data_IF_010972674483
#
_entry.id   IF_010972674483
#
_cell.length_a   1.000
_cell.length_b   1.000
_cell.length_c   1.000
_cell.angle_alpha   90.00
_cell.angle_beta   90.00
_cell.angle_gamma   90.00
#
_symmetry.space_group_name_H-M   'P 1'
#
loop_
_entity.id
_entity.type
_entity.pdbx_description
1 polymer ?
#
# COMPACT_ATOMS: atom_id res chain seq x y z
N UNK A 1 9.74 9.09 9.09
CA UNK A 1 10.62 9.76 10.23
C UNK A 1 11.51 9.26 10.46
N UNK A 2 12.44 10.05 11.28
CA UNK A 2 13.86 9.61 12.10
C UNK A 2 13.24 8.46 12.88
N UNK A 3 12.15 8.70 13.68
CA UNK A 3 11.68 7.25 14.39
C UNK A 3 11.48 6.18 13.53
N UNK A 4 10.76 5.85 12.71
CA UNK A 4 11.12 5.50 12.05
C UNK A 4 12.66 4.34 11.47
N UNK A 5 13.32 4.99 11.19
CA UNK A 5 14.71 5.00 10.91
C UNK A 5 15.52 4.51 12.01
N UNK A 6 14.80 4.98 13.31
CA UNK A 6 15.45 4.20 14.46
C UNK A 6 15.31 2.88 14.90
N UNK A 7 14.13 2.77 14.57
CA UNK A 7 13.31 1.63 15.10
C UNK A 7 13.69 0.16 13.84
N UNK A 8 14.24 0.51 12.77
CA UNK A 8 14.58 -0.16 11.95
C UNK A 8 16.22 -0.32 11.86
N UNK A 9 16.65 0.71 12.38
CA UNK A 9 18.03 0.59 12.42
C UNK A 9 19.55 0.81 13.22
N UNK A 10 18.54 1.16 14.64
CA UNK A 10 19.11 0.79 15.72
C UNK A 10 20.36 -0.04 15.75
N UNK A 11 21.55 0.09 16.70
CA UNK A 11 22.88 -0.53 16.60
C UNK A 11 23.41 -1.09 15.28
N UNK A 12 22.87 -0.63 14.02
CA UNK A 12 23.61 -0.92 12.81
C UNK A 12 24.11 0.39 12.29
N UNK A 13 23.80 1.44 12.55
CA UNK A 13 23.98 3.10 12.18
C UNK A 13 24.56 3.84 13.57
N UNK A 14 25.55 4.67 12.91
CA UNK A 14 25.91 5.97 14.00
C UNK A 14 25.17 6.94 14.54
N UNK A 15 24.79 7.48 13.23
CA UNK A 15 23.75 8.67 13.78
C UNK A 15 22.47 8.44 12.40
N UNK A 16 21.21 9.12 12.81
CA UNK A 16 19.87 9.89 12.03
C UNK A 16 19.99 11.11 12.05
N UNK A 17 20.27 11.51 11.11
CA UNK A 17 19.92 13.13 10.70
C UNK A 17 18.50 13.17 10.48
N UNK A 18 17.73 14.11 11.33
CA UNK A 18 16.22 13.99 11.09
C UNK A 18 15.97 15.80 10.67
N UNK A 19 15.58 15.11 9.29
CA UNK A 19 14.96 16.04 8.26
C UNK A 19 13.54 16.20 8.03
N UNK A 20 12.83 15.74 9.39
CA UNK A 20 11.55 15.67 9.20
C UNK A 20 11.25 14.62 8.82
N UNK A 21 9.46 14.46 8.65
CA UNK A 21 8.62 13.56 7.79
C UNK A 21 9.00 13.64 6.63
N UNK A 22 8.98 12.44 5.72
CA UNK A 22 8.85 12.69 4.24
C UNK A 22 7.53 13.30 3.92
N UNK A 23 7.60 14.08 2.46
CA UNK A 23 6.66 14.54 1.84
C UNK A 23 5.27 13.69 1.36
N UNK A 24 5.78 12.67 0.52
CA UNK A 24 5.60 11.55 -0.03
C UNK A 24 5.02 10.25 0.68
N UNK A 25 5.89 9.76 1.47
CA UNK A 25 5.45 8.66 2.45
C UNK A 25 6.01 7.11 2.16
N UNK A 26 6.07 7.37 0.40
CA UNK A 26 6.41 6.14 -0.08
C UNK A 26 7.68 6.38 -1.02
N UNK A 27 8.31 5.29 -1.34
CA UNK A 27 9.72 5.15 -2.21
C UNK A 27 9.12 5.43 -3.49
N UNK A 28 10.61 6.10 -4.27
CA UNK A 28 10.61 7.04 -5.31
C UNK A 28 9.94 6.36 -6.82
N UNK A 29 9.06 6.95 -7.39
CA UNK A 29 8.98 6.25 -9.24
C UNK A 29 10.16 5.54 -9.08
N UNK A 30 10.05 4.49 -10.14
CA UNK A 30 11.24 3.69 -10.59
C UNK A 30 10.79 3.15 -12.01
N UNK A 31 11.58 4.18 -13.45
CA UNK A 31 11.48 3.60 -14.65
C UNK A 31 12.25 3.33 -15.74
N UNK A 32 12.10 1.94 -15.90
CA UNK A 32 13.17 2.23 -17.25
C UNK A 32 13.34 2.58 -18.71
N UNK A 33 14.47 3.11 -18.87
CA UNK A 33 14.46 3.74 -20.35
C UNK A 33 15.08 2.70 -21.46
N UNK A 34 15.46 1.54 -21.17
CA UNK A 34 16.16 0.73 -21.96
C UNK A 34 15.13 -0.25 -22.98
N UNK A 35 14.37 0.33 -23.32
CA UNK A 35 13.04 -0.10 -24.34
C UNK A 35 12.74 0.91 -25.29
N UNK A 36 12.26 0.56 -25.98
CA UNK A 36 11.40 1.71 -27.56
C UNK A 36 10.23 2.07 -26.87
N UNK A 37 9.87 1.80 -25.33
CA UNK A 37 8.89 2.43 -24.96
C UNK A 37 9.26 2.68 -23.40
N UNK A 38 9.39 3.65 -22.55
CA UNK A 38 9.35 3.91 -21.51
C UNK A 38 8.81 2.97 -20.92
N UNK A 39 8.94 2.14 -19.30
CA UNK A 39 8.09 1.56 -18.36
C UNK A 39 8.36 1.59 -17.08
N UNK A 40 7.17 1.79 -16.15
CA UNK A 40 7.33 1.76 -15.28
C UNK A 40 7.71 0.63 -14.33
N UNK A 41 8.49 0.81 -13.61
CA UNK A 41 9.23 -0.74 -12.91
C UNK A 41 8.49 -0.41 -11.28
N UNK A 42 8.49 0.41 -10.42
CA UNK A 42 7.66 0.72 -9.62
C UNK A 42 7.04 2.21 -9.20
N UNK A 43 5.72 1.82 -9.15
CA UNK A 43 5.04 3.12 -9.45
C UNK A 43 5.24 4.07 -7.18
N UNK A 44 4.95 5.51 -7.85
CA UNK A 44 5.39 6.47 -6.36
C UNK A 44 4.79 7.81 -6.55
N UNK A 45 5.51 8.85 -5.75
CA UNK A 45 4.69 10.44 -5.93
C UNK A 45 4.56 10.74 -7.37
N UNK A 46 5.87 10.21 -8.65
CA UNK A 46 5.50 10.76 -9.98
C UNK A 46 4.53 9.52 -10.74
N UNK A 47 3.41 9.99 -11.25
CA UNK A 47 2.41 9.38 -11.58
C UNK A 47 2.67 8.62 -13.18
N UNK A 48 2.04 7.94 -13.52
CA UNK A 48 2.20 7.23 -15.53
C UNK A 48 1.62 8.67 -15.93
N UNK A 49 0.52 9.22 -15.83
CA UNK A 49 -0.21 10.31 -16.52
C UNK A 49 0.83 11.48 -16.06
N UNK A 50 1.86 11.90 -15.14
CA UNK A 50 2.67 12.91 -15.38
C UNK A 50 3.84 12.37 -16.30
N UNK A 51 4.52 11.25 -16.36
CA UNK A 51 5.34 10.74 -16.77
C UNK A 51 5.26 10.65 -18.55
N UNK A 52 3.48 10.15 -18.90
CA UNK A 52 3.34 10.65 -20.69
C UNK A 52 2.87 11.54 -20.42
N UNK A 53 2.56 12.77 -19.96
CA UNK A 53 2.68 14.35 -20.25
C UNK A 53 4.50 14.99 -21.02
N UNK A 54 5.19 14.38 -20.48
CA UNK A 54 6.77 14.28 -20.59
C UNK A 54 7.18 13.37 -21.95
N UNK A 55 7.20 12.39 -21.84
CA UNK A 55 7.41 11.19 -22.59
C UNK A 55 6.67 10.72 -23.51
N UNK A 56 5.42 11.17 -23.76
CA UNK A 56 4.49 10.51 -24.49
C UNK A 56 3.66 8.91 -23.60
N UNK A 57 3.58 8.34 -24.78
CA UNK A 57 3.53 6.37 -24.33
C UNK A 57 4.37 6.09 -23.08
N UNK A 58 3.61 5.77 -21.81
CA UNK A 58 4.47 5.33 -21.27
C UNK A 58 3.77 3.60 -20.69
N UNK A 59 4.72 2.47 -20.55
CA UNK A 59 4.13 1.13 -20.45
C UNK A 59 3.97 0.92 -18.60
N UNK A 60 2.97 0.51 -17.77
CA UNK A 60 3.40 -0.48 -16.62
C UNK A 60 4.15 -1.75 -16.80
N UNK A 61 4.87 -2.03 -15.88
CA UNK A 61 5.48 -3.22 -16.01
C UNK A 61 3.90 -3.77 -14.81
N UNK A 62 4.06 -5.18 -15.26
CA UNK A 62 3.36 -6.56 -14.91
C UNK A 62 3.23 -6.87 -13.84
N UNK A 63 4.59 -6.94 -12.84
CA UNK A 63 4.99 -7.14 -11.97
C UNK A 63 4.42 -5.81 -10.68
N UNK A 64 3.81 -4.84 -11.26
CA UNK A 64 3.49 -3.75 -10.96
C UNK A 64 1.95 -3.55 -9.95
N UNK A 65 1.37 -4.57 -10.96
CA UNK A 65 -0.32 -4.94 -10.52
C UNK A 65 -0.22 -6.54 -10.24
N UNK A 66 0.33 -7.47 -10.68
CA UNK A 66 0.30 -8.91 -10.82
C UNK A 66 1.52 -9.61 -9.87
N UNK A 67 1.34 -10.43 -9.21
CA UNK A 67 2.05 -12.16 -8.60
C UNK A 67 2.78 -12.20 -9.98
N UNK A 68 4.40 -12.33 -9.60
CA UNK A 68 5.11 -12.82 -10.63
C UNK A 68 5.40 -14.03 -10.50
N UNK A 69 5.87 -15.16 -11.52
CA UNK A 69 6.07 -16.87 -10.98
C UNK A 69 7.56 -15.99 -10.52
N UNK A 70 7.51 -17.49 -9.80
CA UNK A 70 8.63 -17.71 -8.72
C UNK A 70 10.17 -17.50 -9.42
N UNK A 71 10.23 -17.79 -10.71
CA UNK A 71 11.38 -17.95 -11.92
C UNK A 71 11.61 -16.55 -12.28
N UNK A 72 10.71 -15.69 -12.28
CA UNK A 72 10.95 -14.27 -13.08
C UNK A 72 12.30 -13.52 -12.66
N UNK A 73 12.93 -12.63 -13.20
CA UNK A 73 14.14 -11.72 -12.58
C UNK A 73 13.39 -10.51 -12.81
N UNK A 74 13.54 -9.98 -11.58
CA UNK A 74 12.46 -8.59 -11.24
C UNK A 74 13.45 -7.76 -11.73
N UNK A 75 13.51 -6.53 -12.22
CA UNK A 75 14.14 -5.21 -12.47
C UNK A 75 14.23 -4.38 -12.12
N UNK A 76 13.79 -3.95 -10.80
CA UNK A 76 13.49 -3.63 -9.76
C UNK A 76 13.48 -4.16 -7.98
N UNK A 77 14.12 -3.50 -6.83
CA UNK A 77 13.77 -3.97 -6.05
C UNK A 77 12.78 -3.67 -5.28
N UNK A 78 11.96 -4.83 -4.71
CA UNK A 78 10.62 -4.60 -3.97
C UNK A 78 9.83 -5.64 -4.43
N UNK A 79 10.16 -5.81 -5.97
CA UNK A 79 9.01 -6.46 -7.21
C UNK A 79 8.42 -7.90 -6.42
N UNK A 80 9.43 -8.14 -5.98
CA UNK A 80 9.35 -10.15 -6.06
C UNK A 80 8.40 -10.37 -4.69
N UNK A 81 8.87 -10.19 -3.41
CA UNK A 81 8.80 -10.51 -2.04
C UNK A 81 7.54 -9.67 -1.68
N UNK A 82 7.01 -10.60 -0.25
CA UNK A 82 6.38 -9.79 0.52
C UNK A 82 6.86 -8.58 1.56
N UNK A 83 6.53 -7.50 0.84
CA UNK A 83 7.26 -6.32 1.31
C UNK A 83 6.11 -5.55 2.37
N UNK A 84 6.82 -4.94 3.39
CA UNK A 84 5.73 -3.97 4.21
C UNK A 84 4.82 -4.73 5.16
N UNK A 85 4.86 -5.94 4.91
CA UNK A 85 3.41 -6.61 5.83
C UNK A 85 3.57 -6.71 7.38
N UNK A 86 2.64 -6.45 8.05
CA UNK A 86 2.72 -6.15 9.02
C UNK A 86 2.89 -7.90 9.83
N UNK A 87 3.27 -8.20 10.88
CA UNK A 87 2.83 -9.68 11.31
C UNK A 87 0.84 -9.82 11.29
N UNK A 88 0.35 -9.17 11.02
CA UNK A 88 -0.79 -9.07 11.18
C UNK A 88 -1.35 -9.65 9.51
N UNK A 89 -1.94 -10.70 9.05
CA UNK A 89 -2.37 -10.92 8.22
C UNK A 89 -3.63 -9.70 6.99
N UNK A 90 -2.63 -9.37 6.10
CA UNK A 90 -4.00 -8.21 5.39
C UNK A 90 -4.28 -8.67 3.83
N UNK A 91 -5.65 -8.38 4.50
CA UNK A 91 -6.78 -9.16 3.18
C UNK A 91 -7.45 -7.98 2.47
N UNK A 92 -7.12 -7.79 1.06
CA UNK A 92 -7.80 -7.17 -0.02
C UNK A 92 -9.27 -7.36 -0.12
N UNK A 93 -10.11 -6.33 -0.29
CA UNK A 93 -11.47 -6.45 -0.64
C UNK A 93 -11.98 -5.58 -1.94
N UNK A 94 -11.90 -6.44 -2.51
CA UNK A 94 -12.36 -5.64 -4.32
C UNK A 94 -14.40 -5.38 -4.41
N UNK A 95 -14.76 -4.30 -3.72
CA UNK A 95 -16.07 -4.29 -3.00
C UNK A 95 -16.19 -2.71 -3.56
N UNK A 96 -17.50 -2.65 -3.30
CA UNK A 96 -17.98 -1.08 -2.94
C UNK A 96 -17.69 -0.80 -2.04
N UNK A 97 -18.33 0.44 -1.41
CA UNK A 97 -18.33 0.78 -0.43
C UNK A 97 -19.71 0.19 1.13
N UNK A 98 -20.47 -0.04 0.51
CA UNK A 98 -21.36 -0.53 1.39
C UNK A 98 -20.96 -2.06 1.56
N UNK A 99 -20.41 -2.87 0.88
CA UNK A 99 -20.11 -4.39 0.64
C UNK A 99 -18.65 -4.00 1.06
N UNK A 100 -17.81 -3.07 1.68
CA UNK A 100 -16.55 -3.04 2.65
C UNK A 100 -17.08 -3.04 4.46
N UNK A 101 -18.07 -2.24 4.39
CA UNK A 101 -18.62 -1.94 5.75
C UNK A 101 -19.37 -3.23 6.11
N UNK A 102 -19.94 -3.66 5.53
CA UNK A 102 -21.26 -5.14 5.33
C UNK A 102 -20.16 -6.39 5.75
N UNK A 103 -19.25 -6.70 5.06
CA UNK A 103 -18.17 -7.73 5.00
C UNK A 103 -17.40 -7.63 6.62
N UNK A 104 -16.59 -6.13 6.72
CA UNK A 104 -15.49 -5.99 7.81
C UNK A 104 -16.30 -6.07 9.13
N UNK A 105 -17.75 -5.77 9.00
CA UNK A 105 -18.79 -5.84 10.40
C UNK A 105 -19.43 -7.37 10.75
N UNK A 106 -19.17 -8.28 9.49
CA UNK A 106 -19.48 -9.26 9.47
C UNK A 106 -18.56 -10.88 10.19
N UNK A 107 -17.13 -9.88 9.90
CA UNK A 107 -16.04 -10.39 10.36
C UNK A 107 -15.73 -10.31 11.46
N UNK A 108 -16.46 -8.90 12.22
CA UNK A 108 -15.67 -8.77 13.30
C UNK A 108 -15.97 -9.71 14.79
N UNK A 109 -14.57 -9.81 15.32
CA UNK A 109 -14.41 -10.57 16.07
C UNK A 109 -12.89 -10.25 16.70
N UNK A 110 -12.28 -10.65 17.69
CA UNK A 110 -11.37 -10.51 18.62
C UNK A 110 -10.06 -10.86 17.71
N UNK A 111 -9.20 -9.69 17.32
CA UNK A 111 -8.31 -10.17 16.35
C UNK A 111 -8.21 -9.24 15.06
N UNK A 112 -9.51 -8.87 14.70
CA UNK A 112 -9.71 -8.35 13.91
C UNK A 112 -9.73 -6.69 13.43
N UNK A 113 -9.21 -6.15 12.59
CA UNK A 113 -8.73 -4.61 12.27
C UNK A 113 -9.29 -4.45 11.08
N UNK A 114 -9.44 -3.00 10.72
CA UNK A 114 -9.87 -2.33 9.44
C UNK A 114 -8.92 -0.69 9.13
N UNK A 115 -8.15 -1.44 7.93
CA UNK A 115 -7.08 -0.27 7.41
C UNK A 115 -8.23 0.54 6.45
N UNK A 116 -8.79 1.72 6.93
CA UNK A 116 -10.02 2.33 5.84
C UNK A 116 -10.11 3.31 5.85
N UNK A 117 -11.10 4.14 5.42
CA UNK A 117 -10.69 6.09 5.31
C UNK A 117 -11.80 6.39 6.44
N UNK A 118 -11.12 7.76 6.27
CA UNK A 118 -11.95 8.67 7.62
C UNK A 118 -13.50 8.11 7.63
N UNK A 119 -14.04 8.17 6.89
CA UNK A 119 -15.32 8.05 6.19
C UNK A 119 -16.15 6.54 6.64
N UNK A 120 -15.42 5.67 6.50
CA UNK A 120 -15.64 4.25 7.33
C UNK A 120 -15.59 4.13 9.28
N UNK A 121 -15.15 5.21 9.25
CA UNK A 121 -14.96 5.11 10.89
C UNK A 121 -16.36 4.83 11.96
N UNK A 122 -17.15 5.77 11.58
CA UNK A 122 -17.98 5.76 12.46
C UNK A 122 -19.09 4.46 11.91
N UNK A 123 -19.20 3.69 10.57
CA UNK A 123 -19.89 2.98 10.36
C UNK A 123 -19.37 0.94 10.73
N UNK A 124 -18.08 1.12 11.55
CA UNK A 124 -16.88 0.10 11.72
C UNK A 124 -17.44 -0.69 12.80
N UNK A 125 -17.47 -1.76 13.14
CA UNK A 125 -17.39 -2.65 15.05
C UNK A 125 -16.40 -2.84 15.27
N UNK A 126 -15.02 -2.92 14.40
CA UNK A 126 -13.30 -3.29 14.69
C UNK A 126 -13.14 -2.46 15.49
N UNK A 127 -11.61 -1.99 15.55
CA UNK A 127 -10.26 -1.43 15.89
C UNK A 127 -10.19 -0.74 14.31
N UNK A 128 -9.97 0.40 14.75
CA UNK A 128 -9.92 0.48 13.02
C UNK A 128 -8.31 1.73 12.94
N UNK A 129 -7.21 1.53 11.49
CA UNK A 129 -6.41 2.19 10.94
C UNK A 129 -6.99 3.35 9.80
N UNK A 130 -6.48 4.55 9.83
CA UNK A 130 -7.11 5.13 8.99
C UNK A 130 -6.30 6.00 8.35
N UNK A 131 -6.34 5.93 6.76
CA UNK A 131 -5.46 6.24 5.74
C UNK A 131 -5.40 7.36 5.19
N UNK A 132 -6.47 8.25 6.04
CA UNK A 132 -7.44 9.31 5.84
C UNK A 132 -8.87 9.30 4.79
N UNK A 133 -8.94 10.89 4.10
CA UNK A 133 -9.63 10.76 3.51
C UNK A 133 -9.88 9.55 1.97
N UNK A 134 -10.68 8.99 1.51
CA UNK A 134 -11.29 7.93 0.42
C UNK A 134 -10.78 8.48 -0.66
N UNK A 135 -11.04 9.82 -1.32
CA UNK A 135 -10.58 10.62 -2.57
C UNK A 135 -8.88 11.48 -2.55
N UNK A 136 -8.36 11.13 -1.41
CA UNK A 136 -7.24 11.67 -1.19
C UNK A 136 -5.80 10.22 -1.07
N UNK A 137 -5.86 10.43 -1.96
CA UNK A 137 -4.64 9.18 -2.73
C UNK A 137 -3.06 9.93 -1.70
N UNK A 138 -2.81 11.24 -2.26
CA UNK A 138 -1.45 11.65 -1.49
C UNK A 138 -1.21 11.64 0.57
N UNK A 139 -2.62 11.84 0.34
CA UNK A 139 -2.47 11.31 2.06
C UNK A 139 -2.49 10.18 2.36
N UNK A 140 -3.19 9.19 1.77
CA UNK A 140 -3.11 7.83 1.98
C UNK A 140 -1.85 7.07 1.85
N UNK A 141 -0.63 7.73 0.90
CA UNK A 141 0.06 6.89 0.23
C UNK A 141 1.23 7.46 1.31
N UNK A 142 0.95 9.15 2.18
CA UNK A 142 1.62 9.89 3.25
C UNK A 142 1.81 9.24 4.34
N UNK A 143 0.68 8.51 4.59
CA UNK A 143 0.55 7.28 6.11
C UNK A 143 0.37 6.21 6.02
N UNK A 144 0.34 5.79 5.02
CA UNK A 144 0.06 4.25 4.72
C UNK A 144 1.52 3.28 5.10
N UNK A 145 2.63 3.78 5.43
CA UNK A 145 3.64 2.65 6.37
C UNK A 145 3.63 3.43 7.18
N UNK A 146 3.06 4.21 8.14
CA UNK A 146 2.85 4.36 9.19
C UNK A 146 1.65 3.79 10.21
N UNK A 147 0.96 3.68 9.55
CA UNK A 147 -0.52 2.91 9.89
C UNK A 147 0.04 0.90 10.20
N UNK A 148 0.54 0.90 9.28
CA UNK A 148 1.03 -0.43 8.91
C UNK A 148 1.94 -0.88 10.07
N UNK A 149 2.69 -0.02 10.31
CA UNK A 149 3.41 -0.02 11.78
C UNK A 149 2.95 0.02 12.88
N UNK A 150 2.29 0.97 13.03
CA UNK A 150 0.93 0.69 14.17
C UNK A 150 -0.12 -0.46 14.37
N UNK A 151 0.02 -0.73 12.90
CA UNK A 151 -0.98 -2.58 13.18
C UNK A 151 0.16 -2.81 13.85
N UNK A 152 1.29 -3.06 13.52
CA UNK A 152 2.13 -4.14 13.79
C UNK A 152 2.86 -3.75 15.33
N UNK A 153 3.11 -2.85 16.47
CA UNK A 153 2.67 -2.34 17.33
C UNK A 153 1.34 -2.82 18.59
N UNK A 154 0.60 -3.47 18.04
CA UNK A 154 -1.56 -3.59 18.40
C UNK A 154 -0.80 -5.24 18.00
N UNK A 155 0.08 -6.27 19.03
CA UNK A 155 -0.08 -7.04 19.34
C UNK A 155 -1.70 -8.14 19.19
N UNK A 156 -2.67 -7.50 19.30
CA UNK A 156 -3.88 -7.84 19.35
C UNK A 156 -4.33 -7.81 18.36
N UNK A 157 -3.96 -7.38 17.03
CA UNK A 157 -4.28 -7.69 15.59
C UNK A 157 -3.82 -8.67 14.76
N UNK A 158 -4.73 -9.67 14.40
CA UNK A 158 -4.28 -11.02 13.54
C UNK A 158 -4.37 -10.54 12.04
N UNK A 159 -5.73 -9.95 12.22
CA UNK A 159 -6.28 -9.59 10.49
C UNK A 159 -7.13 -8.25 10.20
N UNK A 160 -6.29 -7.72 9.43
CA UNK A 160 -6.53 -6.81 8.68
C UNK A 160 -7.27 -6.71 7.47
N UNK A 161 -8.95 -6.10 7.74
CA UNK A 161 -9.04 -5.81 6.05
C UNK A 161 -8.81 -4.45 5.88
N UNK A 162 -8.73 -4.29 4.45
CA UNK A 162 -8.69 -2.65 3.09
C UNK A 162 -9.15 -3.00 2.55
N UNK A 163 -9.36 -2.36 1.40
CA UNK A 163 -10.28 -1.57 0.15
C UNK A 163 -9.25 -1.58 -0.63
N UNK A 164 -9.22 -2.77 -1.95
CA UNK A 164 -7.95 -2.60 -2.72
C UNK A 164 -8.51 -1.09 -3.56
N UNK A 165 -7.12 -0.59 -3.69
CA UNK A 165 -7.15 1.02 -3.82
C UNK A 165 -6.87 0.77 -5.75
N UNK A 166 -7.69 1.96 -5.71
CA UNK A 166 -7.43 2.51 -7.47
C UNK A 166 -6.27 2.09 -8.14
N UNK A 167 -6.32 1.58 -9.60
CA UNK A 167 -4.57 1.48 -10.13
C UNK A 167 -4.45 3.12 -11.15
N UNK A 168 -4.99 4.05 -10.52
CA UNK A 168 -4.33 5.11 -11.41
C UNK A 168 -4.02 6.24 -10.20
N UNK A 169 -3.06 7.20 -10.87
CA UNK A 169 -2.70 8.24 -9.97
C UNK A 169 -1.73 7.70 -8.26
N UNK A 170 -1.60 8.62 -8.33
CA UNK A 170 -0.98 8.31 -6.27
C UNK A 170 -1.65 7.13 -5.82
N UNK A 171 -2.90 6.51 -6.26
CA UNK A 171 -3.37 5.40 -6.05
C UNK A 171 -2.88 4.12 -6.60
N UNK A 172 -2.07 4.28 -7.41
CA UNK A 172 -1.41 3.03 -8.17
C UNK A 172 -0.40 2.64 -7.06
N UNK A 173 0.57 3.72 -6.57
CA UNK A 173 1.50 3.75 -5.64
C UNK A 173 0.64 3.21 -3.91
N UNK A 174 -0.25 3.34 -3.78
CA UNK A 174 -0.74 3.10 -2.46
C UNK A 174 -1.26 1.25 -2.94
N UNK A 175 -2.15 0.98 -4.11
CA UNK A 175 -2.40 0.00 -4.53
C UNK A 175 -1.16 -1.11 -4.46
N UNK A 176 0.34 -0.82 -5.19
CA UNK A 176 1.48 -1.74 -5.17
C UNK A 176 1.73 -1.91 -3.98
N UNK A 177 2.11 -1.49 -2.93
CA UNK A 177 2.32 -1.53 -1.86
C UNK A 177 1.44 -2.44 -0.90
N UNK A 178 -0.07 -1.90 -1.10
CA UNK A 178 -1.25 -2.51 -0.01
C UNK A 178 -1.09 -4.24 -0.50
N UNK A 179 -1.29 -4.48 -1.94
CA UNK A 179 -1.26 -5.44 -2.40
C UNK A 179 -0.26 -6.44 -1.96
N UNK A 180 1.18 -6.19 -2.06
CA UNK A 180 2.31 -6.78 -1.89
C UNK A 180 2.44 -6.67 -0.04
N UNK A 181 1.77 -5.89 0.95
CA UNK A 181 1.72 -6.40 2.07
C UNK A 181 0.72 -7.15 2.53
N UNK A 182 -0.56 -7.54 1.70
CA UNK A 182 -1.65 -8.75 1.32
C UNK A 182 -0.62 -9.81 0.69
N UNK A 183 0.53 -9.95 0.24
CA UNK A 183 0.93 -10.97 -0.17
C UNK A 183 -0.14 -11.36 -1.53
N UNK A 184 -0.57 -10.86 -2.17
CA UNK A 184 -1.42 -10.44 -3.39
C UNK A 184 -2.99 -11.00 -2.55
N UNK A 185 -3.18 -11.19 -1.40
CA UNK A 185 -4.77 -12.22 -0.98
C UNK A 185 -5.73 -10.74 -1.18
N UNK A 186 -6.32 -11.38 -2.05
CA UNK A 186 -7.73 -10.11 -2.44
C UNK A 186 -8.95 -11.62 -2.45
N UNK A 187 -10.12 -10.68 -1.29
CA UNK A 187 -11.48 -11.27 -1.91
C UNK A 187 -12.24 -9.98 -2.70
N UNK A 188 -12.61 -10.96 -4.12
CA UNK A 188 -13.99 -10.25 -5.07
C UNK A 188 -15.34 -10.22 -4.07
N UNK A 189 -15.74 -9.45 -3.48
CA UNK A 189 -17.11 -9.20 -3.41
C UNK A 189 -18.14 -8.69 -4.71
N UNK A 190 -17.60 -7.97 -5.57
CA UNK A 190 -18.48 -7.53 -6.34
C UNK A 190 -19.05 -8.77 -7.35
N UNK A 191 -18.96 -10.12 -7.74
CA UNK A 191 -19.58 -11.04 -7.94
C UNK A 191 -21.24 -11.32 -7.88
N UNK A 192 -21.40 -11.44 -6.38
CA UNK A 192 -22.50 -11.48 -5.75
C UNK A 192 -24.00 -10.46 -6.22
#
# INVERSE_FOLDING_TARGET
TAQHVMNDMDGKIDAVLDGGASEVGLESTVITLAGDVPRVLRPGGITVEMLESVLGKVEVDDAVLHKLADNVKVASPGMKYKHYAPRARVILLNCNDEQYIDYVNKKAAEGVAALCCDEDIPLLKTPVFSLGKRNDYTRQAHTLFDELRRIDEDDSVKVVYSRLPKTNGVGMAVYNRLIRAAGFEVINLEQN
#
